data_IF_087851240332
#
_entry.id   IF_087851240332
#
_cell.length_a   1.000
_cell.length_b   1.000
_cell.length_c   1.000
_cell.angle_alpha   90.00
_cell.angle_beta   90.00
_cell.angle_gamma   90.00
#
_symmetry.space_group_name_H-M   'P 1'
#
loop_
_entity.id
_entity.type
_entity.pdbx_description
1 polymer ?
#
# COMPACT_ATOMS: atom_id res chain seq x y z
N UNK A 1 6.58 -21.45 29.78
CA UNK A 1 7.60 -21.37 29.14
C UNK A 1 7.30 -22.29 27.66
N UNK A 2 7.11 -23.48 28.23
CA UNK A 2 6.81 -23.99 26.87
C UNK A 2 5.21 -23.94 25.93
N UNK A 3 4.39 -23.90 27.04
CA UNK A 3 3.02 -23.55 26.87
C UNK A 3 2.80 -22.09 26.17
N UNK A 4 3.11 -20.94 26.89
CA UNK A 4 3.05 -19.64 26.25
C UNK A 4 4.04 -19.30 24.93
N UNK A 5 4.78 -19.94 24.78
CA UNK A 5 5.23 -20.01 23.21
C UNK A 5 4.65 -20.61 22.12
N UNK A 6 4.03 -22.17 22.07
CA UNK A 6 2.79 -22.09 21.50
C UNK A 6 1.75 -21.37 21.38
N UNK A 7 1.47 -20.98 22.31
CA UNK A 7 0.36 -19.49 22.18
C UNK A 7 1.01 -18.54 21.22
N UNK A 8 1.91 -17.82 21.70
CA UNK A 8 2.24 -17.21 20.49
C UNK A 8 2.58 -17.50 19.04
N UNK A 9 2.48 -19.13 18.53
CA UNK A 9 2.50 -19.67 17.25
C UNK A 9 1.00 -19.42 16.93
N UNK A 10 0.24 -19.49 17.64
CA UNK A 10 -0.70 -19.49 17.42
C UNK A 10 -1.97 -17.88 16.82
N UNK A 11 -1.31 -17.20 17.39
CA UNK A 11 -1.52 -15.77 16.71
C UNK A 11 -0.85 -15.30 15.25
N UNK A 12 0.11 -16.05 14.85
CA UNK A 12 0.61 -15.43 13.84
C UNK A 12 -0.22 -15.87 12.25
N UNK A 13 -1.68 -16.15 12.70
CA UNK A 13 -2.19 -17.20 11.44
C UNK A 13 -3.03 -16.15 10.91
N UNK A 14 -3.41 -14.99 11.44
CA UNK A 14 -4.84 -14.26 11.26
C UNK A 14 -4.85 -13.46 9.76
N UNK A 15 -3.63 -13.36 8.83
CA UNK A 15 -3.66 -12.37 7.82
C UNK A 15 -3.03 -13.08 6.11
N UNK A 16 -4.08 -13.01 5.17
CA UNK A 16 -3.45 -13.97 3.86
C UNK A 16 -2.88 -11.87 2.95
N UNK A 17 -1.91 -12.78 2.54
CA UNK A 17 -1.13 -11.29 2.12
C UNK A 17 -1.39 -11.56 -0.09
N UNK A 18 -1.79 -10.38 -0.55
CA UNK A 18 -1.49 -10.71 -1.70
C UNK A 18 -0.38 -9.25 -2.26
N UNK A 19 0.35 -9.48 -3.22
CA UNK A 19 1.46 -8.58 -3.14
C UNK A 19 1.23 -8.06 -4.63
N UNK A 20 0.52 -6.62 -5.08
CA UNK A 20 0.55 -6.52 -6.38
C UNK A 20 2.17 -5.60 -6.65
N UNK A 21 2.94 -4.78 -7.66
CA UNK A 21 3.98 -4.39 -7.96
C UNK A 21 3.72 -4.08 -8.99
N UNK A 22 4.16 -2.66 -9.47
CA UNK A 22 4.33 -1.71 -10.66
C UNK A 22 5.72 -2.39 -11.16
N UNK A 23 5.73 -1.91 -12.09
CA UNK A 23 7.22 -2.34 -13.19
C UNK A 23 8.03 -1.87 -12.79
N UNK A 24 7.93 -0.44 -12.22
CA UNK A 24 9.24 0.13 -11.87
C UNK A 24 9.82 -0.24 -10.20
N UNK A 25 8.67 -0.74 -9.45
CA UNK A 25 8.82 -1.08 -8.19
C UNK A 25 9.89 -2.55 -8.05
N UNK A 26 9.98 -3.72 -9.37
CA UNK A 26 10.74 -4.73 -9.53
C UNK A 26 12.09 -4.30 -9.65
N UNK A 27 12.81 -3.50 -9.68
CA UNK A 27 13.60 -2.45 -10.04
C UNK A 27 14.48 -2.75 -8.34
N UNK A 28 13.90 -2.91 -7.31
CA UNK A 28 14.02 -2.80 -5.96
C UNK A 28 14.10 -4.03 -5.34
N UNK A 29 13.38 -5.06 -5.69
CA UNK A 29 13.39 -6.38 -5.14
C UNK A 29 13.58 -7.83 -5.87
N UNK A 30 13.86 -8.74 -5.34
CA UNK A 30 13.57 -9.94 -6.06
C UNK A 30 12.56 -10.22 -5.72
N UNK A 31 11.61 -10.73 -6.70
CA UNK A 31 10.05 -11.43 -6.80
C UNK A 31 10.55 -12.69 -5.95
N UNK A 32 11.47 -13.55 -5.97
CA UNK A 32 11.70 -15.07 -5.15
C UNK A 32 11.78 -14.24 -4.04
N UNK A 33 11.96 -13.57 -3.20
CA UNK A 33 12.24 -12.99 -1.61
C UNK A 33 10.67 -12.91 -0.93
N UNK A 34 10.02 -12.67 -1.60
CA UNK A 34 8.52 -12.29 -1.24
C UNK A 34 7.93 -13.68 -0.91
N UNK A 35 7.89 -14.23 -0.20
CA UNK A 35 6.42 -15.35 0.28
C UNK A 35 5.06 -15.09 0.54
N UNK A 36 4.99 -14.52 -0.82
CA UNK A 36 3.37 -14.06 -0.95
C UNK A 36 3.24 -14.13 -2.42
N UNK A 37 2.02 -14.24 -2.91
CA UNK A 37 1.09 -13.86 -4.51
C UNK A 37 1.47 -12.83 -4.59
N UNK A 38 2.31 -12.79 -6.31
CA UNK A 38 2.50 -11.54 -6.26
C UNK A 38 2.12 -11.09 -7.82
N UNK A 39 1.33 -10.51 -8.52
CA UNK A 39 0.81 -9.64 -9.22
C UNK A 39 1.56 -8.50 -9.90
N UNK A 40 1.34 -8.32 -11.30
CA UNK A 40 2.21 -7.56 -12.06
C UNK A 40 1.08 -7.05 -13.53
N UNK A 41 1.42 -5.92 -13.35
CA UNK A 41 0.42 -5.63 -15.01
C UNK A 41 0.30 -6.24 -16.09
N UNK A 42 1.54 -7.82 -16.18
CA UNK A 42 0.83 -8.59 -17.24
C UNK A 42 -0.18 -9.35 -16.75
N UNK A 43 -0.16 -9.78 -15.83
CA UNK A 43 -1.45 -10.85 -14.73
C UNK A 43 -2.79 -10.09 -15.15
N UNK A 44 -2.91 -9.17 -15.21
CA UNK A 44 -4.52 -8.37 -15.63
C UNK A 44 -4.48 -8.79 -17.52
N UNK A 45 -3.60 -9.02 -18.25
CA UNK A 45 -3.88 -9.00 -19.49
C UNK A 45 -3.87 -10.68 -20.13
N UNK A 46 -3.41 -11.55 -19.02
CA UNK A 46 -3.25 -13.18 -19.03
C UNK A 46 -4.21 -13.28 -18.77
N UNK A 47 -4.90 -13.31 -17.90
CA UNK A 47 -6.12 -13.51 -17.06
C UNK A 47 -7.19 -13.20 -18.06
N UNK A 48 -7.85 -11.83 -18.43
CA UNK A 48 -8.75 -11.56 -19.36
C UNK A 48 -8.22 -11.88 -21.03
N UNK A 49 -9.26 -13.15 -21.48
CA UNK A 49 -8.61 -13.59 -23.05
C UNK A 49 -10.22 -12.85 -23.55
N UNK A 50 -11.33 -13.29 -23.20
CA UNK A 50 -12.63 -12.87 -23.30
C UNK A 50 -13.70 -12.42 -22.65
N UNK A 51 -14.59 -11.51 -22.68
CA UNK A 51 -15.74 -10.65 -22.32
C UNK A 51 -15.96 -11.67 -21.06
N UNK A 52 -16.08 -12.79 -20.30
CA UNK A 52 -16.46 -12.93 -19.71
C UNK A 52 -15.44 -13.73 -18.67
N UNK A 53 -14.24 -13.49 -18.83
CA UNK A 53 -13.37 -13.96 -17.70
C UNK A 53 -13.03 -12.81 -16.64
N UNK A 54 -12.36 -12.78 -15.68
CA UNK A 54 -12.52 -12.31 -14.78
C UNK A 54 -11.37 -11.32 -14.60
N UNK A 55 -12.20 -9.87 -14.34
CA UNK A 55 -11.16 -8.47 -14.46
C UNK A 55 -10.19 -8.58 -13.11
N UNK A 56 -8.91 -8.72 -12.76
CA UNK A 56 -8.05 -9.18 -11.81
C UNK A 56 -8.11 -7.76 -10.71
N UNK A 57 -8.36 -6.67 -11.00
CA UNK A 57 -8.07 -5.62 -10.24
C UNK A 57 -9.63 -5.74 -9.61
N UNK A 58 -10.52 -5.73 -10.29
CA UNK A 58 -12.01 -5.80 -9.39
C UNK A 58 -11.65 -6.85 -8.94
N UNK A 59 -10.96 -7.98 -8.86
CA UNK A 59 -11.13 -9.71 -8.15
C UNK A 59 -10.18 -9.09 -6.45
N UNK A 60 -8.96 -8.19 -6.99
CA UNK A 60 -8.46 -8.15 -6.15
C UNK A 60 -8.89 -6.97 -5.05
N UNK A 61 -9.64 -6.13 -5.48
CA UNK A 61 -10.47 -5.33 -4.53
C UNK A 61 -11.73 -5.82 -3.82
N UNK A 62 -12.02 -7.08 -4.41
CA UNK A 62 -13.24 -7.64 -3.82
C UNK A 62 -12.78 -8.73 -2.46
N UNK A 63 -11.76 -9.45 -2.74
CA UNK A 63 -10.96 -10.16 -2.07
C UNK A 63 -10.79 -9.32 -1.03
N UNK A 64 -9.51 -7.98 -1.07
CA UNK A 64 -8.90 -7.43 0.28
C UNK A 64 -9.89 -6.81 1.29
N UNK A 65 -9.86 -7.34 2.42
CA UNK A 65 -10.03 -6.22 3.53
C UNK A 65 -10.13 -5.13 3.78
N UNK A 66 -8.22 -5.01 3.38
CA UNK A 66 -8.00 -3.70 3.48
C UNK A 66 -6.46 -3.48 2.52
N UNK A 67 -5.63 -2.85 1.99
CA UNK A 67 -5.23 -1.94 1.28
C UNK A 67 -3.80 -1.42 1.89
N UNK A 68 -2.38 -1.68 1.55
CA UNK A 68 -1.46 -1.12 2.45
C UNK A 68 -0.96 -0.78 1.08
N UNK A 69 -0.40 0.88 0.82
CA UNK A 69 0.48 1.00 -0.68
C UNK A 69 2.00 1.65 0.29
N UNK A 70 2.73 0.28 0.32
CA UNK A 70 4.23 0.88 0.84
C UNK A 70 5.79 0.53 0.09
N UNK A 71 6.35 0.80 -0.41
CA UNK A 71 6.55 2.17 -0.55
C UNK A 71 5.33 2.91 -1.55
N UNK A 72 4.67 3.90 -1.39
CA UNK A 72 4.02 5.12 -2.04
C UNK A 72 4.87 5.84 -2.73
N UNK A 73 5.48 5.95 -3.98
CA UNK A 73 6.74 6.58 -4.68
C UNK A 73 5.03 7.80 -4.96
N UNK A 74 6.30 9.24 -5.35
CA UNK A 74 5.54 10.56 -5.35
C UNK A 74 4.86 10.23 -6.92
N UNK A 75 5.66 9.53 -7.88
CA UNK A 75 4.87 9.34 -9.30
C UNK A 75 3.22 8.53 -9.10
N UNK A 76 3.31 7.85 -8.24
CA UNK A 76 1.74 7.05 -7.86
C UNK A 76 1.18 7.59 -7.35
N UNK A 77 1.64 8.46 -6.01
CA UNK A 77 0.74 9.39 -5.52
C UNK A 77 0.36 10.45 -6.53
N UNK A 78 0.93 11.06 -7.47
CA UNK A 78 0.35 11.92 -8.60
C UNK A 78 -0.44 11.25 -9.63
N UNK A 79 -0.36 10.48 -9.59
CA UNK A 79 -1.51 9.11 -10.55
C UNK A 79 -2.71 9.21 -9.66
N UNK A 80 -2.70 8.77 -8.60
CA UNK A 80 -3.92 8.71 -7.54
C UNK A 80 -4.50 9.78 -6.96
N UNK A 81 -3.95 10.87 -6.92
CA UNK A 81 -4.47 12.48 -6.79
C UNK A 81 -5.02 12.72 -8.15
N UNK A 82 -5.07 12.25 -9.05
CA UNK A 82 -5.58 12.64 -10.40
C UNK A 82 -6.50 11.89 -10.58
N UNK A 83 -6.73 10.92 -10.06
CA UNK A 83 -7.50 9.50 -10.34
C UNK A 83 -7.14 9.10 -11.68
N UNK A 84 -5.65 8.85 -12.61
CA UNK A 84 -5.28 8.23 -13.08
C UNK A 84 -5.15 6.46 -13.16
N UNK A 85 -5.53 5.65 -13.74
CA UNK A 85 -5.63 4.44 -13.54
C UNK A 85 -5.13 3.82 -14.66
N UNK A 86 -3.74 3.49 -15.49
CA UNK A 86 -2.89 2.80 -16.15
C UNK A 86 -1.59 1.88 -15.86
N UNK A 87 -2.09 1.41 -14.48
CA UNK A 87 -1.61 -0.15 -14.22
C UNK A 87 -2.51 -0.81 -13.45
N UNK A 88 -1.85 -2.02 -13.12
CA UNK A 88 -2.83 -2.67 -12.25
C UNK A 88 -3.09 -2.41 -10.65
N UNK A 89 -2.02 -2.10 -10.37
CA UNK A 89 -2.41 -1.12 -8.70
C UNK A 89 -3.13 0.18 -8.78
N UNK A 90 -3.24 1.22 -9.99
CA UNK A 90 -3.45 2.23 -9.58
C UNK A 90 -5.57 2.20 -10.09
N UNK A 91 -5.51 0.81 -11.07
CA UNK A 91 -6.59 0.04 -11.39
C UNK A 91 -7.37 -0.14 -10.19
N UNK A 92 -6.96 -1.03 -9.04
CA UNK A 92 -7.60 -1.05 -8.09
C UNK A 92 -7.46 -0.21 -6.61
N UNK A 93 -6.91 0.67 -7.00
CA UNK A 93 -7.23 2.05 -6.03
C UNK A 93 -8.33 2.82 -6.79
N UNK A 94 -8.40 3.28 -8.02
CA UNK A 94 -9.30 3.71 -8.27
C UNK A 94 -10.82 3.10 -8.23
N UNK A 95 -10.83 2.15 -8.39
CA UNK A 95 -12.19 1.15 -7.82
C UNK A 95 -12.38 0.95 -6.21
N UNK A 96 -11.81 1.17 -5.37
CA UNK A 96 -11.22 0.96 -4.10
C UNK A 96 -13.15 1.28 -3.55
N UNK A 97 -13.19 0.36 -2.22
CA UNK A 97 -14.21 0.59 -1.55
C UNK A 97 -13.75 1.41 -0.37
N UNK A 98 -13.94 2.90 -0.76
CA UNK A 98 -13.90 3.60 0.40
C UNK A 98 -14.26 3.11 1.79
N UNK A 99 -15.32 2.27 2.26
CA UNK A 99 -15.72 1.71 3.59
C UNK A 99 -14.70 0.76 4.06
N UNK A 100 -13.85 0.26 3.06
CA UNK A 100 -12.33 -0.52 3.13
C UNK A 100 -11.00 0.53 3.61
N UNK A 101 -10.10 0.20 4.74
CA UNK A 101 -9.16 0.97 4.90
C UNK A 101 -8.58 1.08 3.63
N UNK A 102 -7.61 1.75 2.95
CA UNK A 102 -6.55 1.75 2.17
C UNK A 102 -5.40 2.87 3.09
N UNK A 103 -4.66 2.42 3.63
CA UNK A 103 -3.03 3.03 3.79
C UNK A 103 -1.85 3.21 2.75
N UNK A 104 -1.50 4.38 2.97
CA UNK A 104 -0.32 4.84 2.31
C UNK A 104 0.43 5.18 2.87
N UNK A 105 1.68 5.00 2.73
CA UNK A 105 3.34 5.07 3.26
C UNK A 105 4.33 5.84 1.97
N UNK A 106 4.39 7.05 2.50
CA UNK A 106 4.99 7.55 1.20
C UNK A 106 6.11 7.93 0.94
N UNK A 107 7.19 7.56 0.73
CA UNK A 107 8.67 7.26 0.36
C UNK A 107 9.38 7.99 -0.79
N UNK A 108 10.01 9.13 -0.76
CA UNK A 108 10.43 9.72 -1.99
C UNK A 108 11.82 10.77 -1.33
N UNK A 109 12.69 11.47 -1.93
CA UNK A 109 13.81 12.40 -1.60
C UNK A 109 12.97 13.72 -1.12
N UNK A 110 13.43 13.97 0.10
CA UNK A 110 13.12 15.40 0.42
C UNK A 110 13.23 16.50 -0.34
N UNK A 111 14.00 16.90 -1.31
CA UNK A 111 13.58 17.84 -2.36
C UNK A 111 12.00 17.28 -3.39
N UNK A 112 11.67 15.93 -3.29
CA UNK A 112 10.58 15.70 -3.61
C UNK A 112 9.35 15.91 -2.45
N UNK A 113 9.69 15.68 -1.46
CA UNK A 113 8.51 15.42 -0.27
C UNK A 113 8.49 16.93 0.02
N UNK A 114 9.41 18.01 0.11
CA UNK A 114 9.08 19.53 -0.05
C UNK A 114 8.78 19.87 -0.78
N UNK A 115 8.48 19.70 -1.96
CA UNK A 115 7.82 19.92 -3.30
C UNK A 115 5.95 20.28 -3.07
N UNK A 116 5.95 21.76 -3.16
CA UNK A 116 4.44 22.05 -3.06
C UNK A 116 3.29 20.86 -3.51
N UNK A 117 3.05 19.87 -4.47
CA UNK A 117 2.38 19.53 -5.23
C UNK A 117 2.42 18.25 -3.87
N UNK A 118 3.32 17.76 -3.20
CA UNK A 118 3.39 16.75 -2.77
C UNK A 118 2.23 16.66 -0.98
N UNK A 119 2.68 17.45 -1.01
CA UNK A 119 1.77 18.05 0.07
C UNK A 119 0.01 18.49 -0.43
N UNK A 120 -0.17 18.93 -1.64
CA UNK A 120 -1.53 18.90 -1.76
C UNK A 120 -1.95 17.77 -2.34
N UNK A 121 -1.11 16.48 -2.67
CA UNK A 121 -1.94 15.41 -3.04
C UNK A 121 -1.90 14.29 -2.04
N UNK A 122 -1.12 14.30 -1.10
CA UNK A 122 -1.14 14.03 0.24
C UNK A 122 -2.34 14.23 0.63
N UNK A 123 -3.29 15.76 0.80
CA UNK A 123 -4.08 16.17 1.42
C UNK A 123 -5.31 15.72 0.56
N UNK A 124 -5.23 15.67 -0.71
CA UNK A 124 -6.10 14.82 -1.54
C UNK A 124 -6.30 13.53 -1.01
N UNK A 125 -5.24 12.53 -1.33
CA UNK A 125 -5.81 11.11 -0.48
C UNK A 125 -6.42 11.22 0.96
N UNK A 126 -5.62 11.60 1.81
CA UNK A 126 -6.38 11.89 2.90
C UNK A 126 -8.15 12.28 2.84
N UNK A 127 -7.96 13.30 1.94
CA UNK A 127 -9.56 13.89 1.63
C UNK A 127 -10.47 12.59 1.66
N UNK A 128 -9.89 11.63 0.68
CA UNK A 128 -10.98 10.78 0.30
C UNK A 128 -11.01 9.46 1.33
N UNK A 129 -10.72 9.99 2.65
CA UNK A 129 -10.13 8.78 3.99
C UNK A 129 -9.43 7.52 3.87
N UNK A 130 -8.66 8.36 2.27
CA UNK A 130 -7.00 7.32 3.27
C UNK A 130 -6.35 7.49 3.96
N UNK A 131 -5.81 6.15 4.90
CA UNK A 131 -4.68 6.56 5.97
C UNK A 131 -3.64 7.00 5.43
N UNK A 132 -2.80 7.89 6.10
CA UNK A 132 -1.34 8.40 6.27
C UNK A 132 -0.75 7.42 7.04
N UNK A 133 0.27 6.81 6.59
CA UNK A 133 1.48 6.51 7.38
C UNK A 133 2.52 7.58 7.25
N UNK A 134 2.72 8.18 8.22
CA UNK A 134 3.66 9.77 7.97
C UNK A 134 5.27 9.18 7.53
N UNK A 135 6.13 10.09 6.70
CA UNK A 135 7.15 9.80 6.32
C UNK A 135 7.75 9.88 7.64
N UNK A 136 9.20 9.60 7.97
CA UNK A 136 10.22 9.84 8.71
C UNK A 136 11.51 10.36 8.15
N UNK A 137 12.32 11.25 9.05
CA UNK A 137 13.43 11.56 9.15
C UNK A 137 14.34 10.93 9.23
N UNK A 138 15.39 10.01 8.12
CA UNK A 138 17.15 9.42 8.15
C UNK A 138 17.75 10.10 7.86
N UNK A 139 19.00 10.13 8.46
CA UNK A 139 20.41 10.69 8.54
C UNK A 139 20.61 10.01 6.48
N UNK A 140 20.51 10.95 5.53
CA UNK A 140 21.51 10.53 4.34
C UNK A 140 22.95 10.20 4.85
N UNK A 141 22.92 9.34 3.45
CA UNK A 141 24.96 9.14 3.20
C UNK A 141 25.54 10.41 3.74
N UNK A 142 25.13 11.79 3.02
CA UNK A 142 26.00 12.96 3.04
C UNK A 142 26.24 13.48 4.68
N UNK A 143 25.29 13.08 5.11
CA UNK A 143 25.45 13.19 6.71
C UNK A 143 24.03 14.19 7.15
N UNK A 144 23.16 14.85 6.28
CA UNK A 144 22.17 15.22 6.41
C UNK A 144 21.46 14.52 6.85
N UNK A 145 19.93 15.04 7.82
CA UNK A 145 19.01 14.54 7.71
C UNK A 145 17.77 14.99 6.86
N UNK A 146 17.72 13.96 6.15
CA UNK A 146 16.28 14.09 5.23
C UNK A 146 15.12 13.43 5.41
N UNK A 147 13.98 14.39 5.43
CA UNK A 147 12.17 14.17 5.66
C UNK A 147 12.24 13.39 4.18
N UNK A 148 11.18 12.27 4.49
CA UNK A 148 10.55 11.71 3.42
C UNK A 148 11.14 10.16 3.47
N UNK A 149 11.92 9.59 3.86
CA UNK A 149 11.76 8.47 4.07
C UNK A 149 11.01 7.34 4.36
N UNK A 150 10.23 6.41 4.06
CA UNK A 150 9.23 5.57 4.25
C UNK A 150 9.65 5.10 5.54
N UNK A 151 7.92 5.41 6.76
CA UNK A 151 8.44 4.64 7.48
C UNK A 151 8.45 3.61 8.08
N UNK A 152 9.07 3.14 9.47
CA UNK A 152 9.27 1.80 9.80
C UNK A 152 8.51 0.44 9.39
N UNK A 153 8.85 -0.57 9.24
CA UNK A 153 8.14 -1.67 8.96
C UNK A 153 7.39 -1.94 10.31
N UNK A 154 7.36 -2.31 10.87
CA UNK A 154 7.07 -2.14 12.42
C UNK A 154 5.59 -1.05 12.56
N UNK A 155 6.19 -0.04 12.15
CA UNK A 155 5.18 1.16 12.30
C UNK A 155 4.12 0.77 11.77
N UNK A 156 4.49 0.56 10.28
CA UNK A 156 3.21 0.08 9.25
C UNK A 156 2.39 -1.05 9.57
N UNK A 157 2.98 -2.41 10.09
CA UNK A 157 2.29 -3.34 10.79
C UNK A 157 1.73 -2.91 11.82
N UNK A 158 2.15 -2.53 12.83
CA UNK A 158 1.21 -1.68 13.99
C UNK A 158 -0.09 -1.13 13.51
N UNK A 159 0.16 0.06 12.67
CA UNK A 159 -0.80 0.44 11.83
C UNK A 159 -2.22 -0.53 11.13
N UNK A 160 -1.69 -1.42 10.72
CA UNK A 160 -2.37 -2.57 10.01
C UNK A 160 -3.05 -3.62 10.90
N UNK A 161 -2.74 -3.73 12.20
CA UNK A 161 -3.27 -4.35 13.34
C UNK A 161 -4.33 -3.44 13.91
N UNK A 162 -4.22 -2.02 14.42
CA UNK A 162 -5.09 -1.02 14.49
C UNK A 162 -6.33 -1.48 13.84
N UNK A 163 -6.25 -1.38 12.37
CA UNK A 163 -7.19 -0.93 11.64
C UNK A 163 -8.09 -2.41 11.58
N UNK A 164 -7.38 -3.66 11.31
CA UNK A 164 -8.26 -4.79 11.77
C UNK A 164 -9.03 -5.18 13.19
N UNK A 165 -8.17 -4.51 14.02
CA UNK A 165 -9.13 -4.65 15.14
C UNK A 165 -10.14 -3.42 15.22
N UNK A 166 -10.05 -2.63 14.95
CA UNK A 166 -11.06 -1.76 15.07
C UNK A 166 -12.35 -2.48 13.70
N UNK A 167 -13.40 -3.10 14.50
CA UNK A 167 -14.34 -3.41 13.66
C UNK A 167 -15.35 -2.14 13.42
N UNK A 168 -15.23 -2.10 12.00
CA UNK A 168 -16.27 -1.32 10.80
C UNK A 168 -17.02 -0.42 11.20
N UNK A 169 -16.77 0.44 12.66
CA UNK A 169 -17.50 1.49 13.13
C UNK A 169 -17.15 3.00 12.93
N UNK A 170 -18.20 2.97 12.07
CA UNK A 170 -17.90 5.21 11.73
C UNK A 170 -16.72 5.67 11.24
N UNK A 171 -16.83 5.63 10.01
CA UNK A 171 -16.02 6.32 9.53
C UNK A 171 -17.19 7.58 9.10
N UNK A 172 -17.12 8.66 9.29
CA UNK A 172 -17.83 9.66 9.33
C UNK A 172 -18.18 9.96 8.06
N UNK A 173 -19.30 10.02 7.22
CA UNK A 173 -19.10 10.47 5.67
C UNK A 173 -19.19 11.85 5.65
#
# INVERSE_FOLDING_TARGET
QRKERELAWQDMNMVEVIVVTTEHAKHFYDSKDVPAKIYSDSDEWEMWKQRSDPVLHIDLRRWADLMVIAPLDANTLGKIASGICDNLLTCIVRAWDLKKPLLFCPAMNTVMWEHPITATQVQTLKSFGYIEVPCIEKELICGDKGFGAMAEVSTIVEKVNECLEQPLLALPM
#
